data_IF_054185518208
#
_entry.id   IF_054185518208
#
_cell.length_a   1.000
_cell.length_b   1.000
_cell.length_c   1.000
_cell.angle_alpha   90.00
_cell.angle_beta   90.00
_cell.angle_gamma   90.00
#
_symmetry.space_group_name_H-M   'P 1'
#
loop_
_entity.id
_entity.type
_entity.pdbx_description
1 polymer ?
#
# COMPACT_ATOMS: atom_id res chain seq x y z
N UNK A 1 23.92 18.09 -7.38
CA UNK A 1 22.62 17.77 -7.18
C UNK A 1 21.82 17.24 -8.29
N UNK A 2 21.30 16.26 -8.46
CA UNK A 2 20.09 15.88 -9.65
C UNK A 2 19.21 16.86 -9.82
N UNK A 3 18.99 17.26 -11.13
CA UNK A 3 17.69 18.37 -11.62
C UNK A 3 16.23 16.84 -11.60
N UNK A 4 15.15 17.76 -11.54
CA UNK A 4 14.23 17.17 -11.32
C UNK A 4 14.08 16.42 -12.57
N UNK A 5 14.38 17.28 -14.36
CA UNK A 5 15.06 16.58 -15.52
C UNK A 5 15.90 15.53 -15.46
N UNK A 6 16.88 15.74 -14.87
CA UNK A 6 17.98 14.55 -15.05
C UNK A 6 17.12 13.26 -14.67
N UNK A 7 16.55 13.34 -13.02
CA UNK A 7 15.76 12.10 -12.42
C UNK A 7 14.82 11.25 -13.78
N UNK A 8 14.17 12.44 -14.14
CA UNK A 8 12.96 11.81 -15.33
C UNK A 8 13.71 10.71 -16.57
N UNK A 9 14.78 11.82 -16.97
CA UNK A 9 15.60 11.12 -17.94
C UNK A 9 16.75 10.01 -17.05
N UNK A 10 16.67 10.08 -16.85
CA UNK A 10 17.65 8.82 -15.85
C UNK A 10 16.22 7.60 -15.64
N UNK A 11 15.25 7.64 -15.64
CA UNK A 11 14.15 6.56 -15.01
C UNK A 11 13.76 6.15 -16.38
N UNK A 12 14.18 6.35 -17.77
CA UNK A 12 14.02 6.31 -18.53
C UNK A 12 15.06 5.75 -19.86
N UNK A 13 16.15 5.63 -18.96
CA UNK A 13 17.47 4.76 -19.08
C UNK A 13 17.75 3.30 -19.23
N UNK A 14 18.33 3.16 -19.75
CA UNK A 14 18.51 1.08 -19.91
C UNK A 14 18.74 0.22 -18.36
N UNK A 15 19.44 1.50 -17.52
CA UNK A 15 19.70 0.82 -16.39
C UNK A 15 18.32 0.80 -15.48
N UNK A 16 17.56 1.82 -15.86
CA UNK A 16 15.85 1.92 -15.37
C UNK A 16 14.69 0.83 -16.13
N UNK A 17 15.61 -0.08 -16.81
CA UNK A 17 14.64 -0.49 -17.76
C UNK A 17 13.53 0.08 -18.30
N UNK A 18 14.45 1.17 -19.23
CA UNK A 18 13.60 2.25 -20.11
C UNK A 18 12.18 2.49 -19.82
N UNK A 19 12.11 2.85 -18.73
CA UNK A 19 10.78 3.63 -18.25
C UNK A 19 9.63 2.65 -17.91
N UNK A 20 9.97 1.14 -18.05
CA UNK A 20 8.78 0.11 -17.04
C UNK A 20 8.34 0.50 -15.80
N UNK A 21 9.61 0.66 -14.66
CA UNK A 21 9.05 1.24 -13.68
C UNK A 21 7.73 1.84 -13.46
N UNK A 22 8.84 3.25 -14.25
CA UNK A 22 8.03 4.36 -14.37
C UNK A 22 5.59 4.16 -14.80
N UNK A 23 5.92 3.61 -15.86
CA UNK A 23 4.76 2.88 -16.32
C UNK A 23 4.08 1.95 -15.27
N UNK A 24 4.45 1.13 -14.71
CA UNK A 24 3.65 0.08 -13.80
C UNK A 24 3.75 1.38 -12.37
N UNK A 25 4.31 2.41 -11.87
CA UNK A 25 3.96 3.18 -10.70
C UNK A 25 3.03 4.05 -10.74
N UNK A 26 2.60 4.65 -12.55
CA UNK A 26 1.66 5.06 -12.89
C UNK A 26 0.14 4.58 -13.47
N UNK A 27 0.44 3.43 -13.48
CA UNK A 27 -0.76 1.83 -13.40
C UNK A 27 -1.14 1.99 -12.27
N UNK A 28 -0.50 1.57 -11.19
CA UNK A 28 -0.70 1.46 -9.99
C UNK A 28 -1.46 2.78 -9.46
N UNK A 29 -1.34 4.19 -9.62
CA UNK A 29 -2.38 4.92 -9.11
C UNK A 29 -3.49 5.04 -9.92
N UNK A 30 -3.78 4.70 -11.49
CA UNK A 30 -4.94 4.35 -12.01
C UNK A 30 -5.74 3.09 -10.99
N UNK A 31 -5.14 1.65 -10.86
CA UNK A 31 -5.48 1.04 -9.87
C UNK A 31 -6.17 0.94 -9.04
N UNK A 32 -5.11 2.21 -8.22
CA UNK A 32 -6.13 2.76 -6.97
C UNK A 32 -7.06 3.18 -7.06
N UNK A 33 -7.16 4.61 -8.07
CA UNK A 33 -8.30 4.63 -8.05
C UNK A 33 -9.57 4.31 -8.82
N UNK A 34 -9.46 3.44 -9.62
CA UNK A 34 -10.41 2.55 -10.14
C UNK A 34 -11.39 1.46 -8.81
N UNK A 35 -9.89 0.82 -8.22
CA UNK A 35 -10.61 -0.01 -6.96
C UNK A 35 -11.12 1.28 -5.80
N UNK A 36 -10.99 2.22 -5.37
CA UNK A 36 -12.09 3.00 -4.95
C UNK A 36 -13.00 3.41 -5.60
N UNK A 37 -12.98 3.54 -7.00
CA UNK A 37 -14.04 3.77 -7.75
C UNK A 37 -15.44 2.55 -7.44
N UNK A 38 -14.57 1.40 -8.21
CA UNK A 38 -15.30 0.54 -7.62
C UNK A 38 -16.18 0.02 -6.54
N UNK A 39 -15.34 0.48 -5.27
CA UNK A 39 -15.36 0.25 -3.94
C UNK A 39 -16.72 1.38 -3.65
N UNK A 40 -17.02 2.30 -3.90
CA UNK A 40 -17.99 3.42 -3.99
C UNK A 40 -19.06 2.95 -4.54
N UNK A 41 -19.01 2.28 -5.69
CA UNK A 41 -20.22 2.18 -6.45
C UNK A 41 -20.72 0.81 -5.75
N UNK A 42 -20.19 -0.50 -5.33
CA UNK A 42 -20.79 -1.60 -4.67
C UNK A 42 -21.39 -0.92 -3.23
N UNK A 43 -20.62 0.38 -2.75
CA UNK A 43 -21.17 0.32 -1.49
C UNK A 43 -22.37 1.05 -1.88
N UNK A 44 -22.82 1.76 -2.77
CA UNK A 44 -24.06 2.07 -3.18
C UNK A 44 -24.76 1.63 -3.84
N UNK A 45 -25.17 0.74 -4.49
CA UNK A 45 -25.46 -0.30 -4.78
C UNK A 45 -26.55 -1.06 -4.27
N UNK A 46 -25.93 -1.43 -2.69
CA UNK A 46 -26.92 -1.87 -1.93
C UNK A 46 -26.23 -1.72 -0.39
N UNK A 47 -26.52 -0.63 0.05
CA UNK A 47 -26.09 -0.22 1.16
C UNK A 47 -26.06 -0.53 2.89
N UNK A 48 -28.02 -1.22 2.28
CA UNK A 48 -28.14 -1.99 3.78
C UNK A 48 -27.65 -3.44 3.90
N UNK A 49 -26.36 -4.14 2.57
CA UNK A 49 -26.39 -4.98 2.17
C UNK A 49 -24.92 -5.73 2.98
N UNK A 50 -24.69 -6.58 3.80
CA UNK A 50 -23.63 -6.54 4.37
C UNK A 50 -22.13 -7.14 3.57
N UNK A 51 -22.34 -7.61 2.48
CA UNK A 51 -22.18 -8.54 1.63
C UNK A 51 -21.12 -6.97 0.50
N UNK A 52 -22.50 -6.17 0.31
CA UNK A 52 -21.43 -5.49 -0.35
C UNK A 52 -20.67 -4.48 0.62
N UNK A 53 -20.64 -4.37 1.97
CA UNK A 53 -19.88 -3.39 2.52
C UNK A 53 -18.29 -4.11 2.43
N UNK A 54 -18.39 -5.53 3.29
CA UNK A 54 -17.32 -6.72 2.82
C UNK A 54 -16.36 -6.31 1.62
N UNK A 55 -17.50 -6.56 0.52
CA UNK A 55 -16.68 -6.49 -0.71
C UNK A 55 -16.52 -5.16 -1.23
N UNK A 56 -16.58 -3.78 -0.85
CA UNK A 56 -16.47 -2.78 -0.71
C UNK A 56 -15.03 -2.51 -0.34
N UNK A 57 -15.00 -2.90 1.30
CA UNK A 57 -13.78 -2.74 2.32
C UNK A 57 -12.59 -3.46 1.65
N UNK A 58 -13.00 -4.61 0.59
CA UNK A 58 -11.77 -5.26 0.22
C UNK A 58 -11.27 -4.98 -0.86
N UNK A 59 -12.71 -4.14 -1.52
CA UNK A 59 -11.75 -3.18 -3.27
C UNK A 59 -10.54 -1.94 -2.03
N UNK A 60 -11.17 -1.68 -1.34
CA UNK A 60 -10.02 -0.38 -1.16
C UNK A 60 -9.05 -1.37 -0.97
N UNK A 61 -8.95 -2.40 0.58
CA UNK A 61 -7.48 -3.03 0.32
C UNK A 61 -6.69 -3.40 -0.49
N UNK A 62 -7.14 -4.16 -1.78
CA UNK A 62 -6.63 -4.20 -2.59
C UNK A 62 -6.28 -3.15 -3.45
N UNK A 63 -6.97 -2.26 -3.84
CA UNK A 63 -6.34 -0.75 -4.37
C UNK A 63 -5.19 0.22 -3.46
N UNK A 64 -5.15 0.13 -2.25
CA UNK A 64 -3.87 0.29 -1.78
C UNK A 64 -2.72 -0.38 -1.82
N UNK A 65 -3.11 -1.61 -1.64
CA UNK A 65 -2.35 -2.75 -1.59
C UNK A 65 -1.50 -2.82 -3.34
N UNK A 66 -1.63 -2.12 -4.55
CA UNK A 66 -1.64 -2.34 -5.92
C UNK A 66 -0.62 -0.91 -5.70
N UNK A 67 -1.06 0.54 -5.15
CA UNK A 67 -0.31 1.54 -5.00
C UNK A 67 1.05 1.55 -4.45
N UNK A 68 1.63 0.16 -3.80
CA UNK A 68 2.86 0.35 -2.56
C UNK A 68 3.93 0.82 -3.82
N UNK A 69 3.93 0.74 -5.02
CA UNK A 69 5.10 1.57 -6.29
C UNK A 69 4.75 2.78 -5.81
N UNK A 70 3.61 3.83 -5.51
CA UNK A 70 3.47 4.86 -6.04
C UNK A 70 4.47 6.05 -6.01
N UNK A 71 5.46 5.35 -4.58
CA UNK A 71 6.84 6.59 -4.71
C UNK A 71 7.55 6.29 -5.17
N UNK A 72 7.62 5.35 -6.67
CA UNK A 72 8.48 6.06 -7.92
C UNK A 72 8.09 6.80 -8.69
N UNK A 73 7.09 7.35 -8.67
CA UNK A 73 6.76 8.67 -9.40
C UNK A 73 6.98 9.86 -8.99
N UNK A 74 7.34 9.77 -8.19
CA UNK A 74 7.94 11.66 -7.15
C UNK A 74 9.49 11.04 -7.38
N UNK A 75 10.14 12.24 -7.85
CA UNK A 75 11.64 12.57 -7.58
C UNK A 75 11.86 11.79 -6.15
N UNK A 76 13.00 11.24 -6.56
CA UNK A 76 13.68 10.86 -4.85
C UNK A 76 14.78 11.37 -5.18
N UNK A 77 14.78 12.89 -4.50
CA UNK A 77 15.76 13.70 -4.34
C UNK A 77 15.54 14.61 -3.26
N UNK A 78 17.08 15.01 -2.50
CA UNK A 78 16.72 16.28 -1.06
C UNK A 78 15.61 17.13 -1.15
N UNK A 79 15.73 18.01 -2.23
CA UNK A 79 14.93 18.52 -2.65
C UNK A 79 13.31 18.73 -1.85
N UNK A 80 12.73 16.96 -2.24
CA UNK A 80 11.33 16.61 -2.25
C UNK A 80 11.56 15.96 -0.56
N UNK A 81 12.54 15.34 0.24
CA UNK A 81 12.48 14.77 1.36
C UNK A 81 10.81 14.64 2.01
N UNK A 82 10.58 15.94 2.66
CA UNK A 82 9.27 15.71 2.87
C UNK A 82 8.07 14.88 2.53
N UNK A 83 8.54 14.82 1.06
CA UNK A 83 7.15 14.11 0.24
C UNK A 83 7.06 12.48 0.33
N UNK A 84 9.03 12.14 0.02
CA UNK A 84 9.14 10.93 0.25
C UNK A 84 8.93 10.10 1.32
N UNK A 85 9.46 10.87 2.99
CA UNK A 85 9.06 10.88 4.27
C UNK A 85 7.23 10.28 4.34
N UNK A 86 6.49 10.67 3.88
CA UNK A 86 4.68 11.21 3.58
C UNK A 86 4.65 9.39 2.91
N UNK A 87 5.93 9.27 1.78
CA UNK A 87 5.25 8.01 0.57
C UNK A 87 6.49 6.68 1.29
N UNK A 88 7.32 7.03 1.96
CA UNK A 88 7.84 5.98 2.74
C UNK A 88 6.34 5.06 3.75
N UNK A 89 6.02 6.15 4.32
CA UNK A 89 4.78 5.71 5.48
C UNK A 89 3.56 5.03 4.75
N UNK A 90 3.47 5.51 3.34
CA UNK A 90 2.22 4.80 2.57
C UNK A 90 3.10 3.55 1.70
N UNK A 91 4.14 3.87 1.35
CA UNK A 91 4.89 2.32 0.40
C UNK A 91 5.33 0.95 1.78
N UNK A 92 4.78 1.08 3.21
CA UNK A 92 5.53 0.47 4.21
C UNK A 92 4.07 0.32 5.18
N UNK A 93 3.81 1.44 5.95
CA UNK A 93 2.95 1.08 7.41
C UNK A 93 1.56 0.69 6.54
N UNK A 94 0.67 1.67 5.58
CA UNK A 94 -0.29 1.59 5.00
C UNK A 94 -0.07 0.07 3.66
N UNK A 95 0.93 0.32 2.96
CA UNK A 95 1.04 -1.65 2.42
C UNK A 95 0.79 -2.31 3.41
N UNK A 96 1.42 -2.75 4.07
CA UNK A 96 1.32 -3.93 5.03
C UNK A 96 0.48 -4.04 5.94
N UNK A 97 -0.44 -2.86 6.57
CA UNK A 97 -1.87 -2.72 7.31
C UNK A 97 -3.08 -3.01 6.08
N UNK A 98 -2.89 -3.02 4.72
CA UNK A 98 -3.76 -3.51 3.47
C UNK A 98 -3.80 -5.07 3.09
N UNK A 99 -2.11 -5.12 3.42
CA UNK A 99 -2.06 -6.93 2.82
C UNK A 99 -2.69 -7.62 3.98
N UNK A 100 -2.34 -7.46 5.35
CA UNK A 100 -2.60 -7.97 5.97
C UNK A 100 -4.24 -8.24 6.19
N UNK A 101 -4.83 -6.92 6.54
CA UNK A 101 -6.60 -7.08 6.63
C UNK A 101 -7.08 -7.52 4.95
N UNK A 102 -6.29 -7.73 4.20
CA UNK A 102 -7.16 -8.22 3.09
C UNK A 102 -6.70 -9.70 3.29
N UNK A 103 -6.02 -10.39 3.76
CA UNK A 103 -5.70 -11.81 4.16
C UNK A 103 -6.80 -12.44 5.16
N UNK A 104 -7.26 -11.41 6.09
CA UNK A 104 -8.19 -11.75 6.50
C UNK A 104 -9.28 -11.88 6.59
N UNK A 105 -9.75 -10.71 5.56
CA UNK A 105 -10.63 -10.85 4.63
C UNK A 105 -10.88 -11.64 3.83
N UNK A 106 -9.93 -12.21 3.14
CA UNK A 106 -10.03 -13.73 2.22
C UNK A 106 -10.37 -14.70 3.40
N UNK A 107 -10.19 -14.68 4.33
CA UNK A 107 -10.24 -15.44 5.04
C UNK A 107 -11.93 -15.77 5.60
N UNK A 108 -12.20 -14.28 5.68
CA UNK A 108 -13.81 -14.44 5.86
C UNK A 108 -14.65 -14.33 4.88
N UNK A 109 -14.45 -14.59 3.17
CA UNK A 109 -15.06 -14.68 2.56
C UNK A 109 -16.16 -15.68 3.06
N UNK A 110 -15.59 -17.05 3.37
CA UNK A 110 -17.00 -18.04 3.74
C UNK A 110 -18.37 -17.53 4.64
N UNK A 111 -17.79 -16.53 5.43
CA UNK A 111 -19.14 -15.53 6.20
C UNK A 111 -20.55 -15.41 5.09
N UNK A 112 -19.74 -14.46 3.89
CA UNK A 112 -20.41 -13.99 3.19
C UNK A 112 -21.32 -15.19 1.81
N UNK A 113 -20.22 -15.76 1.54
CA UNK A 113 -20.36 -16.63 0.70
C UNK A 113 -20.22 -17.96 1.10
N UNK A 114 -21.73 -18.95 1.12
CA UNK A 114 -21.76 -19.90 1.77
C UNK A 114 -20.75 -21.56 0.95
N UNK A 115 -19.78 -22.25 1.24
CA UNK A 115 -18.85 -22.91 0.58
C UNK A 115 -19.50 -24.39 1.32
N UNK A 116 -19.20 -25.30 0.80
CA UNK A 116 -19.94 -26.28 1.01
C UNK A 116 -18.90 -27.28 2.47
N UNK A 117 -17.54 -27.48 2.24
CA UNK A 117 -16.39 -27.33 3.91
C UNK A 117 -17.04 -26.31 4.66
N UNK A 118 -17.15 -25.14 4.31
CA UNK A 118 -16.86 -24.37 5.63
C UNK A 118 -18.64 -23.37 5.65
N UNK A 119 -19.56 -24.00 5.76
CA UNK A 119 -20.69 -23.80 5.88
C UNK A 119 -21.22 -23.78 7.60
N UNK A 120 -20.34 -23.78 8.15
CA UNK A 120 -20.46 -23.25 9.59
C UNK A 120 -20.33 -21.74 9.88
N UNK A 121 -19.72 -21.21 8.82
CA UNK A 121 -19.09 -19.99 9.24
C UNK A 121 -20.36 -19.11 8.56
N UNK A 122 -21.40 -19.46 7.87
CA UNK A 122 -22.56 -18.78 7.08
C UNK A 122 -23.45 -18.45 7.98
N UNK A 123 -23.31 -17.40 9.45
CA UNK A 123 -24.58 -17.57 10.57
C UNK A 123 -24.65 -16.20 10.02
N UNK A 124 -25.83 -15.31 10.42
CA UNK A 124 -26.08 -13.84 10.38
C UNK A 124 -25.46 -13.05 11.35
N UNK A 125 -25.11 -13.87 12.36
CA UNK A 125 -24.42 -12.83 13.60
C UNK A 125 -22.96 -12.48 12.90
N UNK A 126 -21.80 -13.38 12.21
CA UNK A 126 -20.76 -13.02 11.77
C UNK A 126 -21.00 -12.08 10.80
N UNK A 127 -21.83 -12.38 9.49
CA UNK A 127 -22.46 -11.00 8.79
C UNK A 127 -22.26 -9.63 9.15
N UNK A 128 -22.77 -9.25 9.95
CA UNK A 128 -23.30 -8.18 10.65
C UNK A 128 -21.94 -7.63 11.02
N UNK A 129 -21.14 -8.17 11.20
CA UNK A 129 -19.93 -7.71 12.07
C UNK A 129 -18.42 -7.94 11.09
N UNK A 130 -17.94 -8.94 10.44
CA UNK A 130 -16.96 -9.57 9.79
C UNK A 130 -16.51 -7.97 9.01
N UNK A 131 -17.13 -7.58 8.05
CA UNK A 131 -16.55 -6.29 7.35
C UNK A 131 -15.79 -5.26 7.76
N UNK A 132 -16.01 -4.88 9.30
CA UNK A 132 -15.21 -4.30 10.26
C UNK A 132 -14.63 -4.38 11.20
N UNK A 133 -14.76 -5.78 11.58
CA UNK A 133 -13.81 -6.62 12.45
C UNK A 133 -12.63 -6.73 12.01
N UNK A 134 -12.30 -7.19 10.66
CA UNK A 134 -11.46 -7.59 9.77
C UNK A 134 -10.23 -6.84 9.51
N UNK A 135 -11.22 -5.71 9.19
CA UNK A 135 -9.72 -3.87 9.48
C UNK A 135 -9.17 -3.49 10.72
N UNK A 136 -10.10 -3.78 11.77
CA UNK A 136 -9.88 -3.68 13.00
C UNK A 136 -8.75 -4.51 13.16
N UNK A 137 -8.91 -5.81 12.99
CA UNK A 137 -7.72 -7.16 13.61
C UNK A 137 -6.69 -6.38 12.56
N UNK A 138 -6.71 -6.44 11.52
CA UNK A 138 -5.57 -6.04 10.38
C UNK A 138 -4.42 -5.36 10.92
N UNK A 139 -5.11 -3.83 11.42
CA UNK A 139 -4.58 -2.67 11.66
C UNK A 139 -3.85 -2.95 13.14
N UNK A 140 -4.32 -3.32 14.00
CA UNK A 140 -3.84 -4.13 15.66
C UNK A 140 -2.53 -4.51 15.09
N UNK A 141 -2.97 -5.85 14.24
CA UNK A 141 -1.70 -7.03 14.14
C UNK A 141 -0.74 -6.34 13.26
N UNK A 142 -0.50 -5.01 12.31
CA UNK A 142 0.68 -4.63 11.49
C UNK A 142 0.98 -3.44 13.03
N UNK A 143 0.11 -2.63 14.45
CA UNK A 143 0.28 -2.08 15.04
C UNK A 143 1.75 -2.47 16.52
N UNK A 144 1.51 -3.91 16.58
CA UNK A 144 2.06 -4.71 16.69
C UNK A 144 3.05 -5.55 16.77
N UNK A 145 3.24 -5.95 15.32
CA UNK A 145 4.57 -6.11 14.37
C UNK A 145 5.39 -4.99 14.18
N UNK A 146 4.90 -3.45 13.44
CA UNK A 146 5.93 -2.72 13.38
C UNK A 146 7.19 -2.37 13.96
N UNK A 147 6.99 -2.75 15.69
CA UNK A 147 8.17 -2.63 16.41
C UNK A 147 9.16 -3.84 16.51
N UNK A 148 9.34 -4.66 15.76
CA UNK A 148 9.50 -5.73 16.28
C UNK A 148 10.56 -5.57 14.78
N UNK A 149 12.13 -6.13 15.43
CA UNK A 149 13.38 -5.54 15.18
C UNK A 149 13.22 -5.74 13.69
N UNK A 150 12.95 -6.75 13.13
CA UNK A 150 12.76 -7.89 11.77
C UNK A 150 12.40 -6.59 10.77
N UNK A 151 10.91 -5.66 11.56
CA UNK A 151 10.55 -4.64 10.50
C UNK A 151 11.08 -3.44 10.87
N UNK A 152 11.52 -3.07 11.71
CA UNK A 152 12.07 -1.61 12.21
C UNK A 152 13.23 -1.37 11.49
N UNK A 153 13.10 -0.49 10.77
CA UNK A 153 13.98 0.60 10.13
C UNK A 153 14.02 1.34 10.76
N UNK A 154 15.47 2.16 10.44
CA UNK A 154 16.16 3.17 11.45
C UNK A 154 17.46 3.46 10.08
N UNK A 155 17.92 4.47 10.40
CA UNK A 155 18.93 5.39 10.19
C UNK A 155 19.11 5.01 8.51
N UNK A 156 18.12 5.93 8.01
CA UNK A 156 17.89 6.63 6.22
C UNK A 156 19.35 7.46 6.43
N UNK A 157 20.09 7.31 5.32
CA UNK A 157 21.20 8.22 5.22
C UNK A 157 21.60 8.38 3.42
N UNK A 158 20.97 9.65 3.11
CA UNK A 158 21.48 10.06 1.91
C UNK A 158 23.00 9.62 1.53
N UNK A 159 23.68 8.91 0.77
CA UNK A 159 24.75 9.12 0.01
C UNK A 159 25.06 9.90 -0.78
N UNK A 160 25.87 11.28 -0.55
CA UNK A 160 26.27 12.34 -1.19
C UNK A 160 27.55 12.06 -2.11
N UNK A 161 27.75 11.84 -2.98
CA UNK A 161 29.33 11.95 -3.73
C UNK A 161 29.43 12.77 -4.86
N UNK A 162 30.49 13.71 -4.09
CA UNK A 162 31.06 14.44 -4.88
C UNK A 162 32.54 14.13 -6.16
N UNK A 163 32.40 14.59 -7.37
CA UNK A 163 33.53 13.93 -8.14
C UNK A 163 35.18 14.37 -7.43
N UNK A 164 35.92 13.17 -7.30
CA UNK A 164 37.32 13.38 -6.70
C UNK A 164 36.94 13.05 -5.01
N UNK A 165 36.21 13.79 -4.29
CA UNK A 165 36.07 13.68 -2.99
C UNK A 165 35.88 12.22 -2.33
N UNK A 166 35.69 11.83 -1.15
CA UNK A 166 35.51 10.75 -0.50
C UNK A 166 33.93 10.34 -0.01
N UNK A 167 32.73 9.29 -0.18
CA UNK A 167 31.38 9.90 -0.43
C UNK A 167 31.18 10.29 1.19
N UNK A 168 30.24 10.70 1.29
CA UNK A 168 29.76 11.58 2.52
C UNK A 168 28.46 11.18 2.99
N UNK A 169 28.05 10.49 3.87
CA UNK A 169 26.43 10.33 4.56
C UNK A 169 25.88 11.33 5.30
N UNK A 170 24.46 11.87 4.74
CA UNK A 170 23.77 12.65 5.56
C UNK A 170 22.90 11.96 5.94
N UNK A 171 22.32 12.31 7.15
CA UNK A 171 21.24 11.30 8.01
C UNK A 171 19.63 12.18 7.62
N UNK A 172 18.96 11.24 6.84
CA UNK A 172 17.63 11.70 6.52
C UNK A 172 16.81 11.27 7.15
N UNK A 173 16.45 9.90 8.14
CA UNK A 173 15.63 10.12 9.39
C UNK A 173 15.92 8.80 10.06
N UNK A 174 15.93 8.80 11.27
CA UNK A 174 16.49 7.99 12.50
C UNK A 174 15.93 8.47 13.73
#
# INVERSE_FOLDING_TARGET
MRTVQEYYIGAFSADNLFGFRMIISFSSIVILLYCIGLAALVWRAKSKGFENKFMSVLLVCEGIKASFIIAQVTPYIRSYEWLQDILWHWTIDVFFTAHITAIIMYLCIPIYYRLNRLSFMHRPSFKKHAWYIAPALGITIWLLIRTVPAFYVSDATWVVCEEGEEPTTDRWFG
#
